data_IF_860566669375
#
_entry.id   IF_860566669375
#
_cell.length_a   1.000
_cell.length_b   1.000
_cell.length_c   1.000
_cell.angle_alpha   90.00
_cell.angle_beta   90.00
_cell.angle_gamma   90.00
#
_symmetry.space_group_name_H-M   'P 1'
#
loop_
_entity.id
_entity.type
_entity.pdbx_description
1 polymer ?
#
# COMPACT_ATOMS: atom_id res chain seq x y z
N UNK A 1 16.92 -9.52 8.70
CA UNK A 1 16.32 -9.88 9.36
C UNK A 1 15.30 -8.90 9.94
N UNK A 2 14.85 -8.77 11.24
CA UNK A 2 13.59 -8.33 11.40
C UNK A 2 13.35 -6.88 10.61
N UNK A 3 13.73 -6.25 10.03
CA UNK A 3 14.08 -4.78 9.55
C UNK A 3 13.15 -5.76 8.29
N UNK A 4 13.47 -6.91 7.48
CA UNK A 4 13.04 -7.62 6.16
C UNK A 4 11.23 -7.10 6.16
N UNK A 5 10.82 -7.88 7.23
CA UNK A 5 9.67 -8.22 8.00
C UNK A 5 8.39 -6.59 8.00
N UNK A 6 10.17 -5.51 8.82
CA UNK A 6 9.23 -4.40 9.22
C UNK A 6 8.83 -3.50 7.71
N UNK A 7 10.20 -3.52 7.02
CA UNK A 7 9.41 -3.02 5.44
C UNK A 7 8.17 -3.39 4.70
N UNK A 8 8.37 -4.64 4.84
CA UNK A 8 7.25 -5.51 3.94
C UNK A 8 5.94 -5.33 4.86
N UNK A 9 5.87 -5.09 6.16
CA UNK A 9 4.52 -4.83 6.92
C UNK A 9 4.00 -3.15 6.40
N UNK A 10 5.46 -2.22 6.50
CA UNK A 10 4.84 -1.28 5.85
C UNK A 10 4.37 -0.58 4.70
N UNK A 11 4.65 -1.60 3.57
CA UNK A 11 4.15 -1.53 2.23
C UNK A 11 2.83 -1.99 2.50
N UNK A 12 2.24 -2.99 3.31
CA UNK A 12 1.24 -4.02 3.34
C UNK A 12 0.02 -2.65 4.43
N UNK A 13 0.69 -1.95 5.21
CA UNK A 13 0.15 -1.21 6.27
C UNK A 13 -0.67 0.08 5.40
N UNK A 14 0.02 0.15 4.21
CA UNK A 14 -0.72 1.36 3.37
C UNK A 14 -2.03 1.41 2.78
N UNK A 15 -2.87 -0.21 2.66
CA UNK A 15 -3.67 -1.13 1.95
C UNK A 15 -4.46 -1.12 3.22
N UNK A 16 -4.47 -1.02 4.09
CA UNK A 16 -5.17 -1.33 5.16
C UNK A 16 -6.02 -0.26 5.93
N UNK A 17 -7.10 0.59 5.14
CA UNK A 17 -7.65 1.28 5.66
C UNK A 17 -8.35 2.22 4.55
N UNK A 18 -9.49 2.38 4.62
CA UNK A 18 -10.86 2.89 4.15
C UNK A 18 -10.30 3.78 3.16
N UNK A 19 -10.04 5.10 3.54
CA UNK A 19 -9.61 6.34 2.95
C UNK A 19 -8.14 5.84 2.13
N UNK A 20 -7.31 4.94 2.34
CA UNK A 20 -6.11 4.75 1.44
C UNK A 20 -6.59 4.16 0.14
N UNK A 21 -7.76 3.12 0.75
CA UNK A 21 -8.36 2.47 -0.71
C UNK A 21 -8.94 3.07 -1.41
N UNK A 22 -9.29 4.30 -1.30
CA UNK A 22 -10.44 4.56 -2.05
C UNK A 22 -9.16 5.97 -2.28
N UNK A 23 -8.34 6.69 -1.90
CA UNK A 23 -7.44 7.43 -2.74
C UNK A 23 -6.87 6.19 -3.51
N UNK A 24 -6.40 5.27 -3.42
CA UNK A 24 -5.67 3.91 -4.61
C UNK A 24 -6.82 4.25 -5.82
N UNK A 25 -8.16 3.86 -5.47
CA UNK A 25 -9.01 3.93 -6.36
C UNK A 25 -8.81 5.33 -7.52
N UNK A 26 -8.86 6.35 -6.68
CA UNK A 26 -9.05 7.41 -7.75
C UNK A 26 -7.59 7.93 -8.68
N UNK A 27 -6.95 7.16 -7.78
CA UNK A 27 -5.39 7.24 -8.73
C UNK A 27 -5.34 6.26 -9.72
N UNK A 28 -6.35 5.55 -10.12
CA UNK A 28 -6.12 4.40 -11.03
C UNK A 28 -6.58 5.08 -12.30
N UNK A 29 -6.90 6.24 -12.63
CA UNK A 29 -7.31 7.01 -13.55
C UNK A 29 -6.25 8.01 -14.09
N UNK A 30 -5.21 8.34 -13.31
CA UNK A 30 -4.48 9.14 -13.20
C UNK A 30 -3.98 10.04 -12.72
N UNK A 31 -2.62 11.04 -12.31
CA UNK A 31 -2.60 12.22 -11.05
C UNK A 31 -3.69 12.58 -10.99
N UNK A 32 -3.67 13.23 -9.62
CA UNK A 32 -4.87 13.70 -9.25
C UNK A 32 -4.12 14.84 -8.11
N UNK A 33 -4.51 16.30 -7.75
CA UNK A 33 -4.38 16.96 -6.78
C UNK A 33 -4.82 16.65 -6.00
N UNK A 34 -3.99 16.96 -4.92
CA UNK A 34 -4.58 16.73 -3.45
C UNK A 34 -5.90 17.60 -3.32
N UNK A 35 -6.19 18.58 -3.99
CA UNK A 35 -7.47 19.03 -3.87
C UNK A 35 -8.76 18.13 -4.08
N UNK A 36 -8.09 17.74 -4.99
CA UNK A 36 -9.35 16.72 -5.71
C UNK A 36 -9.60 15.83 -4.40
N UNK A 37 -8.90 15.31 -4.24
CA UNK A 37 -8.86 14.18 -3.31
C UNK A 37 -9.58 14.34 -2.17
N UNK A 38 -9.32 15.67 -1.26
CA UNK A 38 -9.72 16.56 -0.41
C UNK A 38 -11.59 16.67 -0.95
N UNK A 39 -11.84 17.15 -1.67
CA UNK A 39 -12.92 17.10 -2.05
C UNK A 39 -13.64 15.57 -2.43
N UNK A 40 -13.04 14.91 -2.71
CA UNK A 40 -14.09 12.96 -3.02
C UNK A 40 -14.09 12.85 -1.93
N UNK A 41 -12.89 13.02 -1.17
CA UNK A 41 -13.02 12.05 0.29
C UNK A 41 -13.71 12.66 1.09
N UNK A 42 -13.97 13.90 1.42
CA UNK A 42 -14.21 14.96 2.58
C UNK A 42 -13.94 14.63 3.79
N UNK A 43 -12.58 14.55 4.04
CA UNK A 43 -11.48 15.09 4.83
C UNK A 43 -10.69 16.14 4.99
N UNK A 44 -10.57 16.16 5.94
CA UNK A 44 -9.43 17.59 6.49
C UNK A 44 -8.14 16.99 5.67
N UNK A 45 -7.49 18.50 5.62
CA UNK A 45 -6.08 18.59 4.91
C UNK A 45 -4.93 17.68 5.86
N UNK A 46 -5.39 17.85 7.32
CA UNK A 46 -4.09 17.03 8.20
C UNK A 46 -4.36 15.82 7.96
N UNK A 47 -5.58 15.10 7.53
CA UNK A 47 -6.12 13.38 7.82
C UNK A 47 -5.56 13.04 6.27
N UNK A 48 -5.63 14.23 5.31
CA UNK A 48 -5.29 13.52 3.64
C UNK A 48 -3.79 13.14 3.65
N UNK A 49 -2.91 14.52 4.54
CA UNK A 49 -1.54 14.30 4.72
C UNK A 49 -1.36 13.26 5.60
N UNK A 50 -1.93 13.01 6.53
CA UNK A 50 -1.67 11.49 7.16
C UNK A 50 -0.98 10.39 6.45
N UNK A 51 -2.64 10.17 5.35
CA UNK A 51 -2.41 8.59 4.93
C UNK A 51 -1.70 9.13 3.55
N UNK A 52 -1.17 10.05 2.56
CA UNK A 52 -0.67 10.26 1.48
C UNK A 52 0.91 9.85 2.00
N UNK A 53 1.07 10.53 3.09
CA UNK A 53 2.71 9.77 3.93
C UNK A 53 2.62 8.60 4.08
N UNK A 54 1.52 7.54 4.69
CA UNK A 54 2.01 6.23 4.71
C UNK A 54 1.90 5.83 3.22
N UNK A 55 0.99 6.46 2.48
CA UNK A 55 1.04 5.82 1.04
C UNK A 55 2.58 6.20 -0.12
N UNK A 56 3.01 6.81 0.24
CA UNK A 56 4.42 7.72 -0.15
C UNK A 56 5.38 6.95 0.61
N UNK A 57 5.91 6.58 1.65
CA UNK A 57 6.53 5.74 2.17
C UNK A 57 6.22 4.28 1.80
N UNK A 58 5.62 3.65 1.49
CA UNK A 58 4.84 2.66 1.20
C UNK A 58 5.76 2.19 -0.30
N UNK A 59 5.80 3.78 -0.94
CA UNK A 59 6.42 3.25 -2.69
C UNK A 59 5.63 3.35 -3.61
N UNK A 60 4.28 3.39 -3.35
CA UNK A 60 3.19 2.18 -3.90
C UNK A 60 2.46 3.88 -5.09
N UNK A 61 2.64 5.44 -3.70
CA UNK A 61 2.21 6.28 -4.58
C UNK A 61 3.34 7.38 -4.41
N UNK A 62 3.38 7.99 -5.65
CA UNK A 62 4.32 9.42 -5.55
C UNK A 62 3.51 10.76 -5.48
N UNK A 63 4.57 11.87 -5.05
CA UNK A 63 3.98 13.07 -4.94
C UNK A 63 4.70 13.96 -6.00
N UNK A 64 4.32 14.95 -6.30
CA UNK A 64 4.72 16.05 -7.59
C UNK A 64 4.42 17.53 -6.45
N UNK A 65 5.01 18.64 -6.46
CA UNK A 65 4.81 19.65 -6.25
C UNK A 65 4.24 20.37 -7.08
N UNK A 66 3.92 21.27 -6.65
CA UNK A 66 3.19 22.24 -8.33
C UNK A 66 2.62 23.44 -7.93
N UNK A 67 3.22 24.18 -7.13
CA UNK A 67 2.95 25.82 -6.38
C UNK A 67 2.44 25.25 -4.61
N UNK A 68 1.29 25.57 -4.85
CA UNK A 68 0.88 25.24 -3.33
C UNK A 68 0.57 24.03 -3.06
N UNK A 69 0.22 23.20 -4.21
CA UNK A 69 -0.58 21.47 -4.28
C UNK A 69 0.36 20.50 -4.82
N UNK A 70 0.21 19.58 -4.04
CA UNK A 70 1.31 18.61 -4.35
C UNK A 70 -0.12 17.52 -5.39
N UNK A 71 0.44 17.05 -6.74
CA UNK A 71 -0.06 16.37 -7.20
C UNK A 71 0.07 14.39 -6.89
N UNK A 72 -0.60 13.78 -7.17
CA UNK A 72 -0.19 12.03 -6.96
C UNK A 72 -0.67 11.01 -7.60
N UNK A 73 0.35 10.17 -7.21
CA UNK A 73 -0.06 9.17 -8.71
C UNK A 73 0.35 8.04 -8.57
N UNK A 74 -0.10 6.45 -9.01
CA UNK A 74 0.61 5.82 -8.42
C UNK A 74 2.11 5.47 -9.06
N UNK A 75 2.69 4.88 -8.36
CA UNK A 75 3.82 4.49 -9.03
C UNK A 75 4.16 3.09 -9.50
N UNK A 76 4.17 3.04 -10.89
CA UNK A 76 4.35 1.87 -11.30
C UNK A 76 5.17 1.13 -10.83
N UNK A 77 6.43 1.44 -10.40
CA UNK A 77 7.18 0.42 -10.15
C UNK A 77 6.87 -0.11 -8.41
N UNK A 78 6.55 1.06 -8.17
CA UNK A 78 6.50 0.84 -6.58
C UNK A 78 5.04 -0.17 -6.44
N UNK A 79 3.94 -0.06 -7.60
CA UNK A 79 2.96 -0.76 -7.18
C UNK A 79 3.21 -2.45 -7.81
N UNK A 80 4.34 -2.88 -8.77
CA UNK A 80 4.60 -3.99 -8.64
C UNK A 80 5.94 -4.50 -7.68
N UNK A 81 6.24 -3.43 -7.37
CA UNK A 81 6.61 -3.93 -6.14
C UNK A 81 5.97 -4.87 -4.94
N UNK A 82 4.86 -3.96 -4.82
CA UNK A 82 4.41 -3.96 -3.42
C UNK A 82 3.57 -5.83 -4.01
N UNK A 83 2.93 -5.85 -5.34
CA UNK A 83 2.70 -6.90 -5.41
C UNK A 83 3.49 -8.36 -5.54
N UNK A 84 4.86 -7.58 -6.03
CA UNK A 84 5.43 -8.75 -5.91
C UNK A 84 5.61 -9.32 -4.31
N UNK A 85 5.77 -8.18 -3.24
CA UNK A 85 6.21 -8.49 -1.76
C UNK A 85 4.90 -9.76 -1.42
N UNK A 86 3.77 -9.44 -1.58
CA UNK A 86 2.50 -10.12 -1.02
C UNK A 86 2.74 -11.07 -2.34
N UNK A 87 3.16 -11.69 -3.33
CA UNK A 87 3.31 -12.91 -3.97
C UNK A 87 3.88 -13.48 -3.38
N UNK A 88 5.18 -13.09 -2.75
CA UNK A 88 5.93 -13.71 -2.08
C UNK A 88 5.66 -14.43 -0.35
N UNK A 89 4.88 -13.91 -0.03
CA UNK A 89 4.59 -13.87 1.22
C UNK A 89 3.11 -14.84 1.04
N UNK A 90 3.11 -15.21 0.03
CA UNK A 90 1.50 -16.35 -0.06
C UNK A 90 1.66 -17.41 -1.02
N UNK A 91 2.79 -17.51 -1.63
CA UNK A 91 3.39 -18.78 -2.37
C UNK A 91 3.78 -19.90 -1.81
N UNK A 92 3.40 -20.45 -1.98
CA UNK A 92 3.60 -22.02 -1.43
C UNK A 92 4.98 -22.54 -1.41
N UNK A 93 5.72 -23.35 -0.64
CA UNK A 93 7.25 -23.67 -0.59
C UNK A 93 6.92 -24.97 -1.03
N UNK A 94 6.24 -25.65 -1.56
CA UNK A 94 6.15 -27.19 -1.73
C UNK A 94 7.08 -28.18 -1.00
N UNK A 95 8.35 -27.66 -0.97
CA UNK A 95 9.61 -28.43 -0.52
C UNK A 95 8.95 -28.31 1.02
N UNK A 96 8.82 -27.53 1.67
CA UNK A 96 8.28 -27.87 3.01
C UNK A 96 7.25 -28.72 3.27
N UNK A 97 6.43 -28.73 2.73
CA UNK A 97 5.32 -29.38 2.86
C UNK A 97 5.51 -31.03 3.45
N UNK A 98 5.96 -31.40 3.14
CA UNK A 98 6.21 -32.83 3.25
C UNK A 98 6.18 -33.04 5.06
N UNK A 99 6.73 -32.33 5.67
CA UNK A 99 7.33 -32.66 6.98
C UNK A 99 5.85 -32.21 7.81
N UNK A 100 6.34 -30.81 8.31
CA UNK A 100 5.03 -30.93 9.19
C UNK A 100 3.70 -30.39 8.75
N UNK A 101 2.97 -31.00 8.42
CA UNK A 101 2.04 -30.58 8.17
C UNK A 101 1.09 -30.76 9.33
N UNK A 102 0.85 -30.83 9.42
CA UNK A 102 0.23 -31.41 10.13
C UNK A 102 -0.26 -30.87 11.28
N UNK A 103 -0.30 -30.41 12.05
CA UNK A 103 -0.05 -29.86 12.89
C UNK A 103 -1.31 -29.17 13.38
N UNK A 104 -1.06 -28.08 12.74
CA UNK A 104 -2.28 -27.73 13.51
C UNK A 104 -3.27 -27.18 12.64
N UNK A 105 -3.35 -27.30 11.43
CA UNK A 105 -3.89 -27.22 11.02
C UNK A 105 -5.01 -27.60 11.04
N UNK A 106 -5.27 -28.82 11.50
CA UNK A 106 -6.61 -29.73 11.61
C UNK A 106 -6.80 -29.17 12.87
N UNK A 107 -6.72 -28.33 13.06
CA UNK A 107 -7.69 -27.94 14.27
C UNK A 107 -8.48 -27.39 13.55
N UNK A 108 -9.01 -27.17 12.94
CA UNK A 108 -9.76 -26.03 12.50
C UNK A 108 -10.55 -26.50 11.94
#
# INVERSE_FOLDING_TARGET
>A
MGSEYVDTARVFKAFCDENRLRILELLRSGEKCACVLLDDLHITQSTLSHHMKILCDSGVVQGRKDGKWVHYSIDPEGAESAMQLLRQQLTLDFQCQTTKTCCYNKEK
#
